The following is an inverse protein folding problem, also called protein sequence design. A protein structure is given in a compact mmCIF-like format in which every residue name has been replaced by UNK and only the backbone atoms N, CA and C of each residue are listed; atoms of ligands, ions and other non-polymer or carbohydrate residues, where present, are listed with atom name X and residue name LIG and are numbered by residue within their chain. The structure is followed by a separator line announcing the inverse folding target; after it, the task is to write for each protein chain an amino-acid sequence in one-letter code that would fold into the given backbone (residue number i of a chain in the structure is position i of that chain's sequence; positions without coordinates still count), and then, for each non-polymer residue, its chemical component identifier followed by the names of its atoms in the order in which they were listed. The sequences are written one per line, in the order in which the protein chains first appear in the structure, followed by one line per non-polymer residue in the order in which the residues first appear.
data_IF_850762919024
#
_entry.id   IF_850762919024
#
_cell.length_a   1.000
_cell.length_b   1.000
_cell.length_c   1.000
_cell.angle_alpha   90.00
_cell.angle_beta   90.00
_cell.angle_gamma   90.00
#
_symmetry.space_group_name_H-M   'P 1'
#
loop_
_entity.id
_entity.type
_entity.pdbx_description
1 polymer ?
#
# COMPACT_ATOMS: atom_id res chain seq x y z
N UNK A 1 5.97 -1.08 -15.13
CA UNK A 1 4.93 -2.78 -15.37
C UNK A 1 4.43 -2.27 -14.55
N UNK A 2 3.04 -2.58 -15.43
CA UNK A 2 1.67 -2.11 -15.18
C UNK A 2 1.40 -3.47 -13.86
N UNK A 3 1.53 -4.60 -13.72
CA UNK A 3 1.79 -5.65 -12.61
C UNK A 3 2.02 -5.14 -11.36
N UNK A 4 3.35 -4.63 -11.81
CA UNK A 4 4.01 -4.57 -10.44
C UNK A 4 3.80 -3.05 -9.81
N UNK A 5 2.95 -2.11 -10.71
CA UNK A 5 2.47 -0.88 -9.78
C UNK A 5 1.18 -1.49 -8.97
N UNK A 6 0.63 -2.03 -9.66
CA UNK A 6 -0.53 -2.59 -8.83
C UNK A 6 -0.40 -3.41 -7.36
N UNK A 7 1.30 -4.11 -7.74
CA UNK A 7 1.47 -5.23 -6.40
C UNK A 7 1.97 -3.89 -5.19
N UNK A 8 2.50 -3.00 -5.73
CA UNK A 8 3.29 -1.52 -4.79
C UNK A 8 2.03 -0.86 -4.30
N UNK A 9 1.20 -0.67 -4.92
CA UNK A 9 0.09 -0.07 -4.52
C UNK A 9 -0.60 -1.08 -3.15
N UNK A 10 -1.16 -2.25 -3.84
CA UNK A 10 -1.48 -2.92 -3.10
C UNK A 10 -0.89 -3.23 -1.77
N UNK A 11 0.55 -3.44 -1.84
CA UNK A 11 1.26 -3.62 -0.69
C UNK A 11 1.57 -2.73 -0.31
N UNK A 12 1.52 -1.37 -0.16
CA UNK A 12 1.35 -0.59 0.42
C UNK A 12 -0.19 -0.36 1.79
N UNK A 13 -1.05 -0.24 0.84
CA UNK A 13 -2.07 -0.67 1.83
C UNK A 13 -1.89 -1.53 2.66
N UNK A 14 -1.80 -2.93 2.40
CA UNK A 14 -1.95 -3.69 3.28
C UNK A 14 -0.92 -3.30 4.54
N UNK A 15 0.59 -3.29 4.37
CA UNK A 15 1.10 -2.71 4.97
C UNK A 15 0.65 -1.49 5.86
N UNK A 16 0.23 -0.35 5.60
CA UNK A 16 -0.42 0.56 6.30
C UNK A 16 -1.60 0.02 7.23
N UNK A 17 -2.37 -1.11 6.92
CA UNK A 17 -3.74 -1.05 7.49
C UNK A 17 -2.75 -1.83 8.67
N UNK A 18 -1.70 -2.88 8.48
CA UNK A 18 -1.17 -3.55 9.44
C UNK A 18 -0.11 -2.35 10.43
N UNK A 19 -0.71 -1.35 10.53
CA UNK A 19 -0.05 -0.59 11.30
C UNK A 19 1.54 -0.45 11.07
N UNK A 20 1.79 -0.73 9.64
CA UNK A 20 3.63 -0.62 9.69
C UNK A 20 4.05 -1.84 10.09
N UNK A 21 3.32 -2.84 10.37
CA UNK A 21 3.98 -4.22 10.91
C UNK A 21 4.59 -4.94 10.14
N UNK A 22 5.90 -5.19 9.41
CA UNK A 22 6.61 -5.64 8.49
C UNK A 22 5.79 -7.31 8.23
N UNK A 23 5.81 -8.18 9.75
CA UNK A 23 5.76 -9.48 9.47
C UNK A 23 4.54 -9.67 9.57
N UNK A 24 3.03 -9.49 9.89
CA UNK A 24 2.17 -9.19 9.86
C UNK A 24 1.57 -9.40 8.18
N UNK A 25 2.13 -7.99 7.57
CA UNK A 25 1.32 -7.19 6.64
C UNK A 25 2.50 -8.19 5.47
N UNK A 26 3.41 -9.33 5.46
CA UNK A 26 4.27 -9.94 4.80
C UNK A 26 2.73 -11.06 5.15
N UNK A 27 2.20 -11.54 6.16
CA UNK A 27 1.52 -12.58 6.16
C UNK A 27 0.09 -12.74 5.75
N UNK A 28 0.21 -11.55 5.97
CA UNK A 28 -1.35 -11.21 5.47
C UNK A 28 -1.62 -11.15 3.62
N UNK A 29 0.08 -10.76 3.12
CA UNK A 29 0.19 -10.88 1.42
C UNK A 29 0.36 -11.92 0.97
N UNK A 30 1.14 -13.20 1.70
CA UNK A 30 1.48 -14.32 1.54
C UNK A 30 2.36 -14.34 0.63
N UNK A 31 3.71 -13.40 1.50
CA UNK A 31 5.05 -13.89 0.64
C UNK A 31 5.97 -13.20 2.34
N UNK A 32 6.98 -13.78 1.77
CA UNK A 32 8.10 -13.84 2.32
C UNK A 32 8.55 -12.20 3.01
N UNK A 33 8.90 -12.15 4.33
CA UNK A 33 9.41 -11.32 4.96
C UNK A 33 10.61 -10.11 4.05
N UNK A 34 11.45 -10.48 3.39
CA UNK A 34 12.90 -10.04 2.46
C UNK A 34 12.16 -9.54 1.42
N UNK A 35 10.95 -10.06 1.01
CA UNK A 35 10.70 -9.27 -0.63
C UNK A 35 9.32 -8.55 -0.52
N UNK A 36 8.85 -8.66 0.87
CA UNK A 36 8.07 -6.88 1.11
C UNK A 36 9.18 -5.86 1.69
N UNK A 37 10.01 -6.18 2.31
CA UNK A 37 11.33 -5.20 2.45
C UNK A 37 11.12 -4.34 1.17
N UNK A 38 12.20 -5.33 0.37
CA UNK A 38 11.94 -4.89 -1.10
C UNK A 38 10.92 -4.22 -1.65
N UNK A 39 9.90 -4.58 -1.52
CA UNK A 39 8.55 -3.70 -2.30
C UNK A 39 8.67 -2.17 -1.32
N UNK A 40 8.92 -2.17 -0.15
CA UNK A 40 8.65 -1.22 0.71
C UNK A 40 9.97 -0.10 0.17
N UNK A 41 11.03 -0.50 -0.09
CA UNK A 41 12.11 0.12 -0.46
C UNK A 41 11.76 0.63 -1.97
N UNK A 42 11.27 0.21 -2.70
CA UNK A 42 11.00 0.36 -4.34
C UNK A 42 9.64 1.61 -3.69
N UNK A 43 8.66 1.74 -3.29
CA UNK A 43 7.79 2.50 -2.81
C UNK A 43 8.54 3.91 -2.46
N UNK A 44 9.30 4.12 -1.33
CA UNK A 44 9.84 4.92 -1.24
C UNK A 44 10.46 5.71 -1.76
N UNK A 45 10.92 5.03 -2.86
CA UNK A 45 12.05 5.32 -3.79
C UNK A 45 10.95 5.87 -4.87
N UNK A 46 9.37 5.54 -4.77
CA UNK A 46 8.27 6.66 -5.86
C UNK A 46 8.12 7.87 -5.21
N UNK A 47 7.67 7.55 -3.60
CA UNK A 47 7.04 8.84 -3.13
C UNK A 47 8.03 9.44 -2.23
N UNK A 48 7.59 10.67 -2.22
CA UNK A 48 8.73 11.37 -0.97
C UNK A 48 7.95 11.46 -0.04
N UNK A 49 7.12 11.00 0.38
CA UNK A 49 6.56 11.01 1.76
C UNK A 49 6.91 9.85 2.63
N UNK A 50 7.08 10.44 4.05
CA UNK A 50 7.77 9.59 5.29
C UNK A 50 6.13 8.39 5.24
N UNK A 51 6.77 7.05 5.19
CA UNK A 51 5.74 6.41 5.68
C UNK A 51 5.63 5.58 6.82
N UNK A 52 6.74 5.69 7.32
CA UNK A 52 6.97 5.48 8.68
C UNK A 52 6.57 6.47 10.26
N UNK A 53 5.61 7.58 9.40
CA UNK A 53 5.34 8.84 9.86
C UNK A 53 3.66 8.64 10.43
N UNK A 54 3.34 8.40 11.50
CA UNK A 54 1.78 7.87 11.91
C UNK A 54 1.21 9.00 11.61
N UNK A 55 1.13 10.13 11.11
CA UNK A 55 0.45 11.06 10.74
C UNK A 55 0.02 10.74 9.31
N UNK A 56 1.28 10.78 8.64
CA UNK A 56 1.81 10.52 7.31
C UNK A 56 0.95 9.35 6.44
N UNK A 57 0.99 8.35 7.56
CA UNK A 57 0.28 6.87 7.13
C UNK A 57 -0.82 6.94 7.49
N UNK A 58 -1.67 7.83 8.35
CA UNK A 58 -3.03 7.56 8.18
C UNK A 58 -3.20 8.93 6.89
N UNK A 59 -3.03 9.54 6.31
CA UNK A 59 -3.50 10.65 5.73
C UNK A 59 -3.34 9.81 4.13
N UNK A 60 -2.43 9.26 4.16
CA UNK A 60 -2.00 8.29 2.69
C UNK A 60 -3.08 7.07 3.16
N UNK A 61 -3.56 6.19 3.86
CA UNK A 61 -4.53 4.86 3.80
C UNK A 61 -6.15 5.81 3.61
N UNK A 62 -6.08 6.79 4.19
CA UNK A 62 -7.51 7.35 3.78
C UNK A 62 -7.55 8.09 2.18
N UNK A 63 -6.51 8.32 1.51
CA UNK A 63 -6.26 8.53 0.49
C UNK A 63 -6.42 7.19 -0.19
N UNK A 64 -5.78 6.48 -0.40
CA UNK A 64 -6.35 5.07 -0.87
C UNK A 64 -7.38 4.66 -0.88
N UNK A 65 -8.62 4.45 0.44
CA UNK A 65 -9.50 4.37 0.31
C UNK A 65 -10.56 5.29 -0.34
N UNK A 66 -10.48 6.48 -0.31
CA UNK A 66 -10.91 7.11 -1.05
C UNK A 66 -11.35 6.88 -2.83
N UNK A 67 -9.70 6.89 -2.75
CA UNK A 67 -9.57 5.88 -4.19
C UNK A 67 -10.18 4.72 -4.47
N UNK A 68 -10.05 3.72 -3.76
CA UNK A 68 -10.70 2.25 -3.98
C UNK A 68 -12.11 2.37 -4.29
N UNK A 69 -13.08 3.60 -3.51
CA UNK A 69 -14.33 3.70 -3.03
C UNK A 69 -15.07 4.59 -4.58
N UNK A 70 -14.21 5.51 -5.16
CA UNK A 70 -13.75 6.34 -6.24
C UNK A 70 -14.00 5.22 -7.74
N UNK A 71 -12.67 4.30 -7.55
CA UNK A 71 -12.96 3.33 -8.69
C UNK A 71 -13.91 2.52 -8.83
N UNK A 72 -14.62 1.86 -7.45
CA UNK A 72 -15.97 0.92 -7.56
C UNK A 72 -17.21 1.51 -8.28
N UNK A 73 -17.29 2.98 -7.86
CA UNK A 73 -18.26 3.69 -8.21
C UNK A 73 -18.71 4.06 -9.52
N UNK A 74 -17.18 4.10 -10.40
CA UNK A 74 -16.90 4.57 -11.43
C UNK A 74 -17.18 2.80 -12.06
N UNK A 75 -16.66 1.52 -11.56
CA UNK A 75 -17.21 0.32 -12.43
C UNK A 75 -19.38 0.37 -12.02
N UNK A 76 -19.44 0.78 -11.56
CA UNK A 76 -20.83 0.45 -11.38
C UNK A 76 -21.78 1.73 -12.35
N UNK A 77 -21.16 2.52 -13.02
CA UNK A 77 -21.55 3.46 -13.78
C UNK A 77 -21.75 2.84 -14.88
N UNK A 78 -20.73 2.09 -15.50
CA UNK A 78 -21.18 1.13 -16.57
C UNK A 78 -22.36 -0.19 -16.85
#
# INVERSE_FOLDING_TARGET
DRENNTDLYYTLKVYLLNENNVTMAADSLHIHRNTLVYRLKQIRECIEADINDNETARELLAFMMMYDVSRQDQKRQK
#
